data_IF_618254496178
#
_entry.id   IF_618254496178
#
_cell.length_a   1.000
_cell.length_b   1.000
_cell.length_c   1.000
_cell.angle_alpha   90.00
_cell.angle_beta   90.00
_cell.angle_gamma   90.00
#
_symmetry.space_group_name_H-M   'P 1'
#
loop_
_entity.id
_entity.type
_entity.pdbx_description
1 polymer ?
#
# COMPACT_ATOMS: atom_id res chain seq x y z
N UNK A 1 38.16 -20.66 -22.75
CA UNK A 1 37.58 -20.82 -21.28
C UNK A 1 36.41 -20.10 -21.35
N UNK A 2 35.04 -20.31 -21.69
CA UNK A 2 33.87 -19.04 -22.29
C UNK A 2 32.98 -19.85 -21.09
N UNK A 3 32.90 -19.23 -19.69
CA UNK A 3 31.45 -19.06 -19.30
C UNK A 3 30.23 -18.29 -19.71
N UNK A 4 29.60 -19.49 -20.28
CA UNK A 4 28.15 -19.01 -20.91
C UNK A 4 27.16 -18.45 -19.72
N UNK A 5 26.64 -17.41 -19.69
CA UNK A 5 25.56 -16.45 -19.19
C UNK A 5 24.39 -17.37 -19.20
N UNK A 6 23.76 -17.77 -18.85
CA UNK A 6 22.66 -18.49 -19.13
C UNK A 6 20.99 -17.76 -18.80
N UNK A 7 21.35 -16.73 -18.69
CA UNK A 7 19.83 -15.71 -18.18
C UNK A 7 20.52 -14.20 -19.60
N UNK A 8 19.61 -14.10 -20.58
CA UNK A 8 19.40 -12.94 -20.96
C UNK A 8 18.58 -12.16 -20.28
N UNK A 9 18.99 -10.68 -19.92
CA UNK A 9 18.20 -10.11 -19.23
C UNK A 9 16.59 -9.46 -20.46
N UNK A 10 16.58 -9.97 -21.59
CA UNK A 10 15.37 -9.21 -22.25
C UNK A 10 14.27 -10.66 -22.20
N UNK A 11 14.84 -11.92 -21.90
CA UNK A 11 13.70 -12.65 -22.03
C UNK A 11 12.74 -12.53 -21.20
N UNK A 12 13.00 -11.99 -19.43
CA UNK A 12 12.23 -11.95 -18.80
C UNK A 12 11.10 -10.62 -19.31
N UNK A 13 11.23 -9.87 -19.68
CA UNK A 13 10.76 -8.13 -20.63
C UNK A 13 9.58 -9.02 -21.90
N UNK A 14 10.07 -10.12 -22.15
CA UNK A 14 9.04 -10.38 -23.46
C UNK A 14 8.07 -11.33 -22.99
N UNK A 15 7.84 -11.50 -21.37
CA UNK A 15 7.11 -12.67 -21.01
C UNK A 15 5.60 -12.01 -20.47
N UNK A 16 4.50 -12.78 -21.26
CA UNK A 16 3.32 -12.03 -20.83
C UNK A 16 3.00 -12.48 -19.44
N UNK A 17 1.87 -11.29 -19.16
CA UNK A 17 1.59 -11.25 -17.44
C UNK A 17 1.37 -12.62 -16.85
N UNK A 18 0.69 -13.07 -17.56
CA UNK A 18 0.35 -14.70 -16.87
C UNK A 18 1.15 -15.39 -16.45
N UNK A 19 2.40 -15.51 -17.68
CA UNK A 19 3.48 -16.45 -17.41
C UNK A 19 4.39 -15.89 -16.18
N UNK A 20 4.54 -14.70 -16.14
CA UNK A 20 5.34 -13.91 -14.62
C UNK A 20 4.86 -14.32 -13.78
N UNK A 21 3.40 -14.05 -13.43
CA UNK A 21 2.37 -14.70 -12.53
C UNK A 21 2.99 -15.69 -11.93
N UNK A 22 2.93 -16.95 -12.87
CA UNK A 22 3.15 -18.35 -12.93
C UNK A 22 4.65 -18.79 -12.75
N UNK A 23 5.44 -18.37 -13.00
CA UNK A 23 7.02 -18.27 -13.17
C UNK A 23 7.65 -17.63 -11.62
N UNK A 24 7.06 -16.80 -10.88
CA UNK A 24 6.82 -16.17 -9.65
C UNK A 24 6.37 -17.05 -8.48
N UNK A 25 4.88 -17.56 -8.68
CA UNK A 25 4.21 -18.41 -8.30
C UNK A 25 4.98 -19.50 -7.75
N UNK A 26 5.34 -20.32 -9.07
CA UNK A 26 6.41 -21.65 -8.94
C UNK A 26 7.50 -21.84 -7.78
N UNK A 27 8.22 -20.32 -8.29
CA UNK A 27 9.34 -20.52 -7.25
C UNK A 27 9.10 -19.90 -5.76
N UNK A 28 8.02 -19.34 -5.48
CA UNK A 28 7.39 -19.15 -3.96
C UNK A 28 6.99 -20.27 -3.23
N UNK A 29 6.17 -21.38 -4.26
CA UNK A 29 6.00 -22.44 -4.16
C UNK A 29 6.99 -23.85 -3.70
N UNK A 30 8.15 -23.62 -4.58
CA UNK A 30 9.55 -23.96 -4.12
C UNK A 30 10.04 -23.95 -3.30
N UNK A 31 10.21 -22.83 -2.70
CA UNK A 31 10.72 -22.23 -1.73
C UNK A 31 10.30 -22.39 -0.35
N UNK A 32 8.92 -22.33 -0.18
CA UNK A 32 8.16 -23.20 0.83
C UNK A 32 7.77 -24.58 0.58
N UNK A 33 8.05 -24.99 -0.34
CA UNK A 33 7.79 -27.07 -0.11
C UNK A 33 9.44 -27.29 0.17
N UNK A 34 10.29 -26.67 0.00
CA UNK A 34 11.85 -27.04 0.60
C UNK A 34 11.88 -26.51 2.27
N UNK A 35 11.03 -25.99 2.69
CA UNK A 35 10.68 -25.41 4.27
C UNK A 35 10.07 -26.65 4.90
N UNK A 36 9.20 -26.56 3.94
CA UNK A 36 8.02 -27.37 4.97
C UNK A 36 7.65 -29.35 4.49
N UNK A 37 8.45 -29.55 3.57
CA UNK A 37 8.47 -30.89 3.02
C UNK A 37 7.32 -31.20 2.17
N UNK A 38 5.76 -30.41 2.46
CA UNK A 38 5.17 -30.53 1.72
C UNK A 38 4.38 -30.54 0.17
N UNK A 39 4.53 -31.06 -0.82
CA UNK A 39 4.38 -31.02 -2.23
C UNK A 39 2.89 -30.33 -2.62
N UNK A 40 2.11 -30.50 -1.81
CA UNK A 40 0.29 -29.36 -1.52
C UNK A 40 0.67 -27.92 -1.80
N UNK A 41 1.83 -27.35 -1.36
CA UNK A 41 2.33 -25.65 -1.57
C UNK A 41 2.75 -25.62 -2.43
N UNK A 42 3.36 -26.37 -3.55
CA UNK A 42 3.47 -25.80 -5.29
C UNK A 42 2.42 -25.54 -5.80
N UNK A 43 1.55 -26.82 -5.85
CA UNK A 43 0.14 -26.40 -6.54
C UNK A 43 -0.36 -25.26 -5.92
N UNK A 44 -0.72 -25.01 -4.57
CA UNK A 44 -1.33 -24.07 -3.98
C UNK A 44 -0.30 -22.25 -4.73
N UNK A 45 0.87 -22.38 -4.59
CA UNK A 45 1.91 -21.40 -5.31
C UNK A 45 1.51 -20.88 -6.63
N UNK A 46 0.93 -21.97 -7.12
CA UNK A 46 0.77 -22.00 -9.28
C UNK A 46 -0.14 -21.37 -9.36
N UNK A 47 -1.43 -21.82 -8.27
CA UNK A 47 -3.10 -21.70 -8.83
C UNK A 47 -2.68 -19.90 -7.97
N UNK A 48 -2.17 -19.35 -6.73
CA UNK A 48 -2.51 -18.27 -6.84
C UNK A 48 -1.72 -17.14 -7.54
N UNK A 49 -0.25 -17.89 -8.07
CA UNK A 49 0.48 -16.75 -9.18
C UNK A 49 -0.19 -16.79 -10.22
N UNK A 50 -1.16 -17.50 -10.78
CA UNK A 50 -1.59 -17.46 -12.03
C UNK A 50 -3.18 -16.86 -12.00
N UNK A 51 -3.95 -16.55 -10.96
CA UNK A 51 -5.34 -15.82 -10.32
C UNK A 51 -4.97 -14.45 -10.49
N UNK A 52 -3.45 -14.29 -9.79
CA UNK A 52 -3.21 -12.84 -9.55
C UNK A 52 -2.28 -11.98 -10.83
N UNK A 53 -1.82 -12.90 -11.91
CA UNK A 53 -1.69 -12.76 -13.36
C UNK A 53 -2.89 -12.14 -14.05
N UNK A 54 -3.61 -12.92 -14.04
CA UNK A 54 -5.05 -12.70 -15.22
C UNK A 54 -5.90 -11.81 -14.13
N UNK A 55 -5.24 -11.07 -12.80
CA UNK A 55 -6.30 -10.38 -12.33
C UNK A 55 -5.70 -8.45 -12.62
N UNK A 56 -4.12 -9.09 -12.51
CA UNK A 56 -3.29 -7.68 -13.08
C UNK A 56 -3.84 -7.54 -14.66
N UNK A 57 -3.30 -8.74 -15.51
CA UNK A 57 -3.64 -8.37 -16.83
C UNK A 57 -4.93 -7.67 -17.29
N UNK A 58 -5.67 -8.16 -16.66
CA UNK A 58 -7.35 -7.51 -16.98
C UNK A 58 -7.73 -5.94 -16.47
N UNK A 59 -6.68 -5.66 -15.52
CA UNK A 59 -6.83 -4.10 -14.89
C UNK A 59 -6.11 -3.39 -16.10
N UNK A 60 -5.19 -4.05 -16.92
CA UNK A 60 -4.41 -3.04 -17.40
C UNK A 60 -4.47 -3.39 -18.87
N UNK A 61 -5.82 -4.21 -19.43
CA UNK A 61 -6.02 -4.24 -20.29
C UNK A 61 -7.47 -2.98 -20.44
N UNK A 62 -7.87 -2.53 -19.63
CA UNK A 62 -9.17 -1.70 -18.76
C UNK A 62 -8.62 -0.12 -19.33
N UNK A 63 -7.46 -0.17 -18.47
CA UNK A 63 -7.07 1.16 -18.93
C UNK A 63 -6.69 1.65 -20.46
N UNK A 64 -7.06 0.76 -21.13
CA UNK A 64 -6.47 1.23 -22.54
C UNK A 64 -8.25 0.79 -23.65
N UNK A 65 -8.98 1.87 -23.29
CA UNK A 65 -10.09 1.95 -24.07
C UNK A 65 -9.32 2.84 -25.74
N UNK A 66 -10.03 1.98 -26.66
CA UNK A 66 -9.43 2.27 -27.57
C UNK A 66 -9.34 3.93 -28.03
N UNK A 67 -8.26 4.77 -28.78
CA UNK A 67 -8.59 6.12 -29.44
C UNK A 67 -9.31 5.92 -30.25
N UNK A 68 -10.34 7.33 -29.83
CA UNK A 68 -10.52 7.80 -31.39
C UNK A 68 -10.41 8.08 -32.29
N UNK A 69 -10.57 7.57 -33.54
CA UNK A 69 -9.95 7.67 -34.50
C UNK A 69 -10.13 9.28 -34.43
N UNK A 70 -9.50 10.24 -35.17
CA UNK A 70 -9.24 11.13 -35.45
C UNK A 70 -8.08 11.42 -36.60
N UNK A 71 -8.91 11.54 -37.84
CA UNK A 71 -8.13 11.59 -38.91
C UNK A 71 -7.40 12.67 -39.29
N UNK A 72 -6.15 12.86 -39.21
CA UNK A 72 -5.19 13.62 -39.50
C UNK A 72 -3.65 13.12 -39.94
N UNK A 73 -3.68 13.19 -41.56
CA UNK A 73 -2.75 13.65 -42.22
C UNK A 73 -1.50 13.12 -41.99
N UNK A 74 -0.54 12.42 -42.99
CA UNK A 74 1.12 11.62 -42.79
C UNK A 74 1.59 13.34 -43.06
N UNK A 75 2.46 13.54 -41.72
CA UNK A 75 3.82 14.14 -42.16
C UNK A 75 4.65 13.51 -41.55
N UNK A 76 5.15 12.58 -42.14
CA UNK A 76 6.72 11.72 -41.82
C UNK A 76 7.95 12.57 -41.55
N UNK A 77 8.20 13.30 -40.63
CA UNK A 77 10.16 13.72 -40.18
C UNK A 77 10.15 12.70 -38.90
N UNK A 78 11.12 12.26 -38.73
CA UNK A 78 11.79 11.62 -37.59
C UNK A 78 12.38 12.60 -36.72
N UNK A 79 11.23 12.68 -35.44
CA UNK A 79 11.78 13.58 -34.31
C UNK A 79 13.13 12.94 -33.98
N UNK A 80 14.16 14.41 -33.70
CA UNK A 80 15.63 13.72 -33.15
C UNK A 80 14.97 13.53 -31.58
N UNK A 81 15.59 11.86 -31.28
CA UNK A 81 15.76 11.85 -29.92
C UNK A 81 16.34 12.47 -28.99
N UNK A 82 15.27 13.46 -27.94
CA UNK A 82 16.18 14.26 -26.82
C UNK A 82 16.72 13.31 -26.07
N UNK A 83 17.82 13.11 -25.96
CA UNK A 83 18.05 12.65 -25.06
C UNK A 83 17.96 13.29 -23.52
N UNK A 84 17.46 12.82 -22.61
CA UNK A 84 16.94 13.76 -21.34
C UNK A 84 18.38 14.00 -20.85
N UNK A 85 18.76 15.75 -20.86
CA UNK A 85 19.86 16.50 -20.56
C UNK A 85 19.81 16.29 -18.92
N UNK A 86 20.92 16.12 -18.20
CA UNK A 86 20.72 15.58 -16.85
C UNK A 86 20.19 16.54 -15.96
N UNK A 87 18.96 16.41 -15.95
CA UNK A 87 18.09 17.45 -14.72
C UNK A 87 19.46 18.02 -14.00
N UNK A 88 19.75 19.12 -14.25
CA UNK A 88 20.89 19.87 -12.77
C UNK A 88 19.94 20.35 -12.33
N UNK A 89 19.56 19.63 -10.48
CA UNK A 89 18.15 19.44 -10.09
C UNK A 89 18.86 21.65 -9.04
N UNK A 90 17.71 22.25 -9.25
CA UNK A 90 17.66 23.39 -8.17
C UNK A 90 18.63 23.18 -6.65
N UNK A 91 18.84 23.91 -6.34
CA UNK A 91 19.38 23.83 -4.83
C UNK A 91 18.51 23.78 -3.65
N UNK A 92 17.15 24.24 -3.88
CA UNK A 92 16.12 24.35 -3.44
C UNK A 92 15.62 22.71 -3.38
N UNK A 93 15.61 22.17 -4.93
CA UNK A 93 14.85 20.73 -5.51
C UNK A 93 16.12 19.89 -4.56
N UNK A 94 17.48 20.00 -4.54
CA UNK A 94 18.37 19.07 -3.73
C UNK A 94 17.91 19.14 -2.22
N UNK A 95 18.18 20.34 -1.79
CA UNK A 95 17.48 20.51 -0.01
C UNK A 95 15.87 19.89 0.38
N UNK A 96 14.83 19.88 -0.88
CA UNK A 96 14.04 18.96 -1.02
C UNK A 96 13.78 17.07 -0.83
N UNK A 97 14.61 17.30 -1.51
CA UNK A 97 15.12 16.08 -1.71
C UNK A 97 15.81 15.18 -0.81
N UNK A 98 16.85 15.89 0.12
CA UNK A 98 17.56 15.67 1.18
C UNK A 98 16.71 15.35 2.39
N UNK A 99 15.74 16.59 2.76
CA UNK A 99 14.30 16.08 3.46
C UNK A 99 14.06 15.24 3.29
N UNK A 100 13.67 15.04 2.22
CA UNK A 100 12.69 13.70 1.79
C UNK A 100 13.11 12.41 1.90
N UNK A 101 15.16 12.23 1.61
CA UNK A 101 15.42 11.32 2.03
C UNK A 101 15.73 10.76 3.51
N UNK A 102 15.66 12.00 3.96
CA UNK A 102 16.59 11.98 5.94
C UNK A 102 14.38 11.53 6.40
N UNK A 103 13.45 12.10 6.16
CA UNK A 103 12.27 11.29 6.77
C UNK A 103 12.28 9.88 6.51
N UNK A 104 12.44 9.69 5.10
CA UNK A 104 12.59 7.83 4.55
C UNK A 104 13.05 7.22 5.60
N UNK A 105 14.36 7.46 5.64
CA UNK A 105 15.50 6.80 6.01
C UNK A 105 15.08 7.04 7.98
N UNK A 106 14.46 7.82 8.36
CA UNK A 106 14.37 7.80 9.95
C UNK A 106 13.04 7.27 10.23
N UNK A 107 12.32 7.48 9.26
CA UNK A 107 11.45 6.31 9.35
C UNK A 107 11.39 4.90 9.59
N UNK A 108 12.42 4.22 8.65
CA UNK A 108 12.84 3.04 8.57
C UNK A 108 13.92 2.67 9.48
N UNK A 109 14.56 3.78 10.30
CA UNK A 109 15.25 3.76 11.18
C UNK A 109 14.12 3.30 12.77
N UNK A 110 13.17 3.91 12.45
CA UNK A 110 12.45 3.81 13.80
C UNK A 110 11.42 2.95 13.84
N UNK A 111 11.38 1.94 12.39
CA UNK A 111 10.54 0.69 12.11
C UNK A 111 11.90 -0.64 12.51
N UNK A 112 13.18 -0.34 12.99
CA UNK A 112 14.16 -1.11 12.62
C UNK A 112 14.88 -1.83 12.12
N UNK A 113 14.12 -1.04 10.62
CA UNK A 113 14.54 -1.82 9.50
C UNK A 113 16.48 -1.54 8.47
N UNK A 114 16.88 -0.18 9.02
CA UNK A 114 18.32 0.25 8.86
C UNK A 114 19.03 0.48 10.25
N UNK A 115 19.72 0.60 10.29
CA UNK A 115 20.63 1.13 11.63
C UNK A 115 21.34 2.75 10.73
N UNK A 116 21.38 3.55 11.71
CA UNK A 116 22.11 5.02 11.33
C UNK A 116 23.26 5.01 10.25
N UNK A 117 24.21 4.54 10.72
CA UNK A 117 25.48 3.58 9.16
C UNK A 117 24.06 3.50 7.77
N UNK A 118 23.48 2.75 7.62
CA UNK A 118 23.13 2.38 6.28
C UNK A 118 21.98 3.41 6.00
N UNK A 119 21.26 4.22 7.07
CA UNK A 119 20.18 5.56 6.91
C UNK A 119 21.44 6.51 5.86
N UNK A 120 22.37 6.83 6.54
CA UNK A 120 23.72 8.00 6.24
C UNK A 120 24.05 7.32 4.48
N UNK A 121 24.46 6.05 4.62
CA UNK A 121 25.23 5.48 2.92
C UNK A 121 24.32 5.88 2.17
N UNK A 122 23.01 5.41 2.34
CA UNK A 122 21.87 5.27 1.45
C UNK A 122 21.69 6.71 0.99
N UNK A 123 21.44 7.55 2.01
CA UNK A 123 20.98 9.45 1.78
C UNK A 123 22.04 9.78 0.84
N UNK A 124 23.55 9.71 1.05
CA UNK A 124 24.74 10.62 0.57
C UNK A 124 24.69 9.27 -0.53
N UNK A 125 24.48 8.31 -0.62
CA UNK A 125 24.15 7.69 -2.15
C UNK A 125 22.94 8.22 -3.35
N UNK A 126 22.40 8.52 -2.29
CA UNK A 126 21.03 8.56 -3.13
C UNK A 126 20.83 10.42 -3.70
N UNK A 127 21.22 10.77 -3.08
CA UNK A 127 21.15 12.31 -3.37
C UNK A 127 22.46 13.20 -4.04
N UNK A 128 23.67 12.74 -2.85
CA UNK A 128 24.91 13.16 -2.57
C UNK A 128 25.18 14.88 -3.11
N UNK A 129 26.40 15.30 -2.89
CA UNK A 129 27.21 16.50 -3.06
C UNK A 129 26.66 17.61 -1.67
N UNK A 130 26.49 17.09 -0.26
CA UNK A 130 26.72 18.23 0.38
C UNK A 130 27.33 17.36 1.68
N UNK A 131 28.08 17.97 2.56
CA UNK A 131 29.01 17.73 3.30
C UNK A 131 28.29 16.40 4.60
N UNK A 132 29.08 16.08 5.22
CA UNK A 132 28.67 14.44 5.86
C UNK A 132 27.80 14.89 7.09
N UNK A 133 28.41 16.25 7.68
CA UNK A 133 27.50 17.23 8.64
C UNK A 133 26.08 17.15 8.44
N UNK A 134 26.05 17.71 6.82
CA UNK A 134 24.66 17.99 6.69
C UNK A 134 23.49 16.98 6.27
N UNK A 135 24.15 15.93 6.19
CA UNK A 135 23.23 14.27 6.10
C UNK A 135 22.87 14.06 7.87
N UNK A 136 23.92 13.84 8.48
CA UNK A 136 23.60 13.83 9.84
C UNK A 136 22.23 14.64 10.81
N UNK A 137 23.35 15.97 10.50
CA UNK A 137 22.03 16.99 11.25
C UNK A 137 20.39 16.88 10.15
N UNK A 138 20.33 16.75 9.11
CA UNK A 138 18.85 16.41 8.47
C UNK A 138 18.49 15.07 9.15
N UNK A 139 18.80 14.25 9.16
CA UNK A 139 18.79 12.68 10.05
C UNK A 139 18.26 13.11 11.28
N UNK A 140 18.68 13.56 11.80
CA UNK A 140 18.42 14.16 13.41
C UNK A 140 17.33 14.91 13.08
N UNK A 141 17.32 15.75 12.52
CA UNK A 141 15.23 16.72 12.39
C UNK A 141 14.81 15.85 12.03
N UNK A 142 15.18 14.66 10.99
CA UNK A 142 13.85 13.93 11.03
C UNK A 142 13.48 13.40 11.72
N UNK A 143 14.20 12.48 12.44
CA UNK A 143 13.93 11.70 13.49
C UNK A 143 13.06 12.26 14.81
N UNK A 144 13.72 13.74 14.81
CA UNK A 144 12.62 14.56 16.08
C UNK A 144 11.54 14.96 15.82
N UNK A 145 11.13 15.05 14.05
CA UNK A 145 9.74 15.42 13.98
C UNK A 145 9.25 14.07 13.27
N UNK A 146 9.78 13.25 13.53
CA UNK A 146 9.19 11.51 13.37
C UNK A 146 8.54 10.92 14.51
N UNK A 147 9.65 11.36 15.67
CA UNK A 147 8.50 11.00 17.04
C UNK A 147 7.96 12.02 17.86
N UNK A 148 8.21 13.20 17.10
CA UNK A 148 6.52 14.40 17.35
C UNK A 148 5.09 13.80 16.60
N UNK A 149 5.31 13.65 15.36
CA UNK A 149 4.32 12.80 14.52
C UNK A 149 3.80 11.60 14.76
N UNK A 150 4.93 10.60 15.30
CA UNK A 150 4.48 9.60 16.84
C UNK A 150 3.66 9.59 17.99
N UNK A 151 3.97 10.84 18.42
CA UNK A 151 3.39 11.11 19.63
C UNK A 151 1.60 11.30 18.77
N UNK A 152 1.63 12.38 18.00
CA UNK A 152 0.28 12.83 17.76
C UNK A 152 -0.33 11.81 17.07
N UNK A 153 -0.21 10.61 16.17
CA UNK A 153 -1.17 9.36 15.81
C UNK A 153 -1.24 8.60 16.96
N UNK A 154 -0.36 8.28 17.83
CA UNK A 154 -0.44 7.83 18.90
C UNK A 154 -1.98 8.47 19.85
N UNK A 155 -1.39 10.02 20.39
CA UNK A 155 -2.51 10.61 21.01
C UNK A 155 -3.73 10.73 19.88
N UNK A 156 -4.13 10.57 18.25
CA UNK A 156 -4.91 10.00 18.05
C UNK A 156 -6.30 8.86 17.96
N UNK A 157 -4.83 7.75 17.93
CA UNK A 157 -5.26 6.47 17.90
C UNK A 157 -6.01 6.28 19.57
N UNK A 158 -5.61 6.80 20.38
CA UNK A 158 -6.28 7.05 21.60
C UNK A 158 -6.96 7.40 21.93
N UNK A 159 -7.60 8.78 21.31
CA UNK A 159 -8.71 9.14 21.25
C UNK A 159 -10.20 8.35 20.63
N UNK A 160 -9.53 7.90 19.18
CA UNK A 160 -10.69 7.00 18.47
C UNK A 160 -10.74 5.77 19.00
N UNK A 161 -9.97 4.88 19.48
CA UNK A 161 -10.18 4.32 20.93
C UNK A 161 -11.53 4.06 21.66
N UNK A 162 -10.92 5.60 22.45
CA UNK A 162 -11.92 6.11 23.36
C UNK A 162 -13.50 5.78 23.01
N UNK A 163 -13.39 6.74 21.61
CA UNK A 163 -14.85 6.82 21.10
C UNK A 163 -15.69 5.33 20.58
N UNK A 164 -14.90 4.79 19.83
CA UNK A 164 -14.85 3.54 19.54
C UNK A 164 -15.33 2.90 20.74
N UNK A 165 -14.71 2.48 22.28
CA UNK A 165 -15.46 1.70 23.49
C UNK A 165 -16.71 2.70 24.01
N UNK A 166 -17.32 3.23 22.96
CA UNK A 166 -18.52 3.65 23.47
C UNK A 166 -19.64 3.82 22.48
N UNK A 167 -19.63 2.27 21.24
CA UNK A 167 -20.55 2.10 20.58
C UNK A 167 -20.62 0.37 21.00
N UNK A 168 -21.75 -0.24 20.41
CA UNK A 168 -21.93 -1.80 20.40
C UNK A 168 -20.66 -2.41 19.71
N UNK A 169 -20.77 -3.85 19.92
CA UNK A 169 -19.57 -4.24 19.65
C UNK A 169 -18.92 -4.42 17.62
N UNK A 170 -20.17 -4.11 16.92
CA UNK A 170 -20.33 -4.19 15.73
C UNK A 170 -19.96 -2.83 15.03
N UNK A 171 -20.03 -1.92 15.56
CA UNK A 171 -19.58 -0.13 15.26
C UNK A 171 -18.21 -0.08 15.86
N UNK A 172 -18.00 -0.48 17.40
CA UNK A 172 -16.59 -0.20 17.71
C UNK A 172 -15.54 -0.88 16.89
N UNK A 173 -15.73 -2.36 16.89
CA UNK A 173 -14.77 -3.28 15.69
C UNK A 173 -14.44 -2.20 14.75
N UNK A 174 -15.83 -1.63 13.69
CA UNK A 174 -15.42 -1.56 12.20
C UNK A 174 -14.37 0.33 12.37
N UNK A 175 -14.83 0.85 13.65
CA UNK A 175 -14.56 2.07 13.06
C UNK A 175 -12.78 1.63 14.01
N UNK A 176 -12.34 0.73 14.60
CA UNK A 176 -10.61 0.61 14.19
C UNK A 176 -10.03 -0.17 13.39
N UNK A 177 -11.15 -1.79 13.07
CA UNK A 177 -10.88 -2.32 12.07
C UNK A 177 -10.99 -1.80 10.66
N UNK A 178 -11.81 -0.80 10.37
CA UNK A 178 -11.35 -0.03 9.05
C UNK A 178 -9.80 1.11 9.23
N UNK A 179 -10.06 1.74 10.37
CA UNK A 179 -8.17 2.20 10.47
C UNK A 179 -7.23 1.47 10.36
N UNK A 180 -7.39 0.14 10.73
CA UNK A 180 -6.00 -0.55 10.40
C UNK A 180 -6.36 -0.87 8.73
N UNK A 181 -7.17 -1.39 8.10
CA UNK A 181 -7.43 -1.36 6.66
C UNK A 181 -6.61 -0.30 5.73
N UNK A 182 -7.00 0.78 6.21
CA UNK A 182 -6.96 2.12 5.84
C UNK A 182 -5.60 2.61 5.86
N UNK A 183 -4.64 2.60 6.49
CA UNK A 183 -4.02 3.10 7.36
C UNK A 183 -2.70 2.15 8.09
N UNK A 184 -2.66 1.50 8.41
CA UNK A 184 -1.70 0.39 8.95
C UNK A 184 -0.88 -0.04 7.92
N UNK A 185 -1.15 -0.30 6.17
CA UNK A 185 0.10 -0.20 5.53
C UNK A 185 0.32 0.74 4.73
N UNK A 186 0.38 1.49 5.68
CA UNK A 186 0.90 3.43 5.22
C UNK A 186 1.98 3.72 5.85
N UNK A 187 3.02 4.83 4.90
CA UNK A 187 4.15 5.24 5.74
C UNK A 187 4.14 6.10 6.84
N UNK A 188 3.02 6.29 7.30
CA UNK A 188 2.72 7.18 8.06
C UNK A 188 1.88 6.81 9.17
N UNK A 189 2.63 5.52 9.55
CA UNK A 189 2.14 5.63 11.31
C UNK A 189 3.20 5.26 12.22
N UNK A 190 4.51 5.55 11.78
CA UNK A 190 5.68 6.19 12.65
C UNK A 190 5.76 4.49 12.83
N UNK A 191 5.88 3.56 12.77
CA UNK A 191 5.96 2.06 12.83
C UNK A 191 5.09 1.86 14.42
N UNK A 192 4.28 2.28 14.35
CA UNK A 192 3.21 2.03 15.34
C UNK A 192 2.08 0.48 15.26
N UNK A 193 2.30 -0.04 14.15
CA UNK A 193 1.40 -0.95 13.60
C UNK A 193 -0.09 -1.09 13.66
N UNK A 194 -0.76 -2.08 13.17
CA UNK A 194 -2.08 -1.80 13.57
C UNK A 194 -2.70 -1.74 14.91
N UNK A 195 -3.62 -0.96 15.41
CA UNK A 195 -4.29 -1.19 16.41
C UNK A 195 -4.82 -2.59 16.64
N UNK A 196 -4.22 -3.05 17.65
CA UNK A 196 -4.97 -4.69 18.30
C UNK A 196 -6.14 -4.44 18.92
N UNK A 197 -7.09 -5.19 18.31
CA UNK A 197 -8.25 -5.26 18.96
C UNK A 197 -8.97 -5.78 19.63
N UNK A 198 -7.88 -6.83 19.93
CA UNK A 198 -8.09 -7.60 21.66
C UNK A 198 -8.13 -6.83 22.66
N UNK A 199 -7.00 -6.02 22.41
CA UNK A 199 -5.95 -5.42 23.60
C UNK A 199 -7.33 -3.83 23.98
N UNK A 200 -7.85 -3.67 22.65
CA UNK A 200 -8.45 -2.23 22.57
C UNK A 200 -9.71 -2.65 23.86
N UNK A 201 -10.13 -3.57 22.86
CA UNK A 201 -11.78 -3.77 23.04
C UNK A 201 -12.17 -5.23 23.84
N UNK A 202 -11.10 -5.80 24.02
CA UNK A 202 -11.13 -7.08 24.82
C UNK A 202 -11.72 -7.54 26.11
N UNK A 203 -11.79 -6.44 26.79
CA UNK A 203 -12.36 -6.12 28.07
C UNK A 203 -14.34 -5.78 28.44
N UNK A 204 -14.19 -5.08 27.06
CA UNK A 204 -15.91 -4.84 26.67
C UNK A 204 -16.24 -6.26 25.96
N UNK A 205 -16.08 -6.89 25.17
CA UNK A 205 -16.31 -7.69 24.29
C UNK A 205 -15.91 -9.16 24.27
N UNK A 206 -16.02 -10.08 24.23
CA UNK A 206 -15.58 -11.46 23.87
C UNK A 206 -15.15 -11.46 22.50
N UNK A 207 -14.20 -12.56 22.58
CA UNK A 207 -13.26 -12.86 21.51
C UNK A 207 -14.23 -13.50 20.36
N UNK A 208 -15.55 -13.46 20.53
CA UNK A 208 -16.47 -14.50 19.44
C UNK A 208 -16.88 -13.07 19.02
N UNK A 209 -17.47 -11.93 19.61
CA UNK A 209 -18.34 -11.28 19.10
C UNK A 209 -17.19 -10.09 18.46
N UNK A 210 -15.61 -10.33 18.99
CA UNK A 210 -14.78 -9.47 18.11
C UNK A 210 -14.55 -9.90 16.79
N UNK A 211 -14.65 -11.51 16.80
CA UNK A 211 -14.32 -12.18 15.40
C UNK A 211 -15.40 -12.12 14.41
N UNK A 212 -16.46 -12.03 15.25
CA UNK A 212 -17.64 -11.96 14.10
C UNK A 212 -17.97 -10.75 13.55
N UNK A 213 -17.53 -9.73 14.36
CA UNK A 213 -17.60 -8.15 13.89
C UNK A 213 -16.29 -7.92 13.34
N UNK A 214 -15.48 -8.50 12.93
CA UNK A 214 -14.27 -8.42 12.04
C UNK A 214 -15.02 -9.07 10.51
N UNK A 215 -15.59 -9.97 10.77
CA UNK A 215 -15.69 -10.76 9.26
C UNK A 215 -16.73 -9.63 8.71
N UNK A 216 -18.01 -9.36 9.61
CA UNK A 216 -19.05 -8.88 8.95
C UNK A 216 -18.25 -7.17 8.36
N UNK A 217 -17.07 -6.59 9.43
CA UNK A 217 -16.98 -5.09 8.72
C UNK A 217 -16.04 -5.24 7.64
N UNK A 218 -15.28 -6.49 7.20
CA UNK A 218 -14.38 -7.30 6.00
C UNK A 218 -15.40 -6.84 5.11
N UNK A 219 -16.73 -7.87 5.32
CA UNK A 219 -17.70 -7.80 4.02
C UNK A 219 -18.12 -6.54 4.03
N UNK A 220 -18.55 -5.54 5.02
CA UNK A 220 -18.74 -4.04 4.65
C UNK A 220 -17.65 -3.21 3.79
N UNK A 221 -16.76 -3.27 4.07
CA UNK A 221 -15.64 -2.74 3.67
C UNK A 221 -15.00 -3.04 1.76
N UNK A 222 -15.52 -4.30 1.78
CA UNK A 222 -15.38 -5.27 0.31
C UNK A 222 -16.51 -4.62 -0.62
N UNK A 223 -17.94 -4.59 0.07
CA UNK A 223 -19.03 -4.04 -0.48
C UNK A 223 -18.87 -2.53 -0.79
N UNK A 224 -18.51 -1.92 0.03
CA UNK A 224 -18.57 -0.09 -0.09
C UNK A 224 -17.43 0.30 -1.23
N UNK A 225 -16.45 -1.02 -1.34
CA UNK A 225 -15.05 -0.68 -2.59
C UNK A 225 -15.79 -0.92 -3.70
N UNK A 226 -16.46 -1.84 -4.15
CA UNK A 226 -17.40 -2.52 -5.16
C UNK A 226 -18.55 -1.33 -5.37
N UNK A 227 -18.86 -0.93 -4.83
CA UNK A 227 -20.32 0.32 -5.04
C UNK A 227 -20.18 1.97 -5.48
N UNK A 228 -18.85 2.22 -4.76
CA UNK A 228 -18.57 3.51 -5.03
C UNK A 228 -17.99 4.43 -5.75
N UNK A 229 -18.31 3.96 -7.19
CA UNK A 229 -17.37 4.71 -8.40
C UNK A 229 -17.67 6.15 -8.75
N UNK A 230 -19.21 6.47 -8.50
CA UNK A 230 -19.55 7.88 -8.52
C UNK A 230 -19.96 8.78 -7.24
N UNK A 231 -19.64 9.82 -7.34
CA UNK A 231 -19.91 10.44 -5.86
C UNK A 231 -21.11 10.97 -5.39
N UNK A 232 -21.83 11.28 -6.99
CA UNK A 232 -23.50 11.67 -6.58
C UNK A 232 -24.67 11.26 -6.42
N UNK A 233 -23.97 9.09 -6.27
CA UNK A 233 -25.11 8.12 -5.86
C UNK A 233 -24.71 8.10 -4.37
N UNK A 234 -24.10 8.59 -3.75
CA UNK A 234 -23.66 8.49 -2.09
C UNK A 234 -24.88 7.58 -1.25
N UNK A 235 -26.11 8.52 -1.88
CA UNK A 235 -27.26 8.20 -0.74
C UNK A 235 -28.29 6.59 -1.23
N UNK A 236 -27.82 6.52 -2.73
CA UNK A 236 -28.13 4.67 -3.17
C UNK A 236 -27.19 4.19 -2.62
N UNK A 237 -26.00 4.12 -2.60
CA UNK A 237 -24.98 3.28 -2.20
C UNK A 237 -25.31 2.94 -0.76
N UNK A 238 -25.25 3.95 0.02
CA UNK A 238 -25.63 4.09 1.67
C UNK A 238 -26.73 3.28 1.96
N UNK A 239 -27.91 3.36 1.25
CA UNK A 239 -29.21 2.33 1.42
C UNK A 239 -28.96 1.17 1.04
N UNK A 240 -28.27 0.44 -0.02
CA UNK A 240 -27.89 -0.87 -0.28
C UNK A 240 -27.14 -1.19 0.50
N UNK A 241 -26.24 -0.74 1.18
CA UNK A 241 -24.83 -1.07 2.23
C UNK A 241 -25.89 -1.20 3.63
N UNK A 242 -26.93 -0.52 4.41
CA UNK A 242 -27.62 -0.51 5.18
C UNK A 242 -28.74 -1.69 4.98
N UNK A 243 -29.19 -2.36 3.99
CA UNK A 243 -29.98 -3.62 3.31
C UNK A 243 -29.22 -4.40 3.57
N UNK A 244 -28.17 -4.56 2.98
CA UNK A 244 -27.05 -6.08 3.09
C UNK A 244 -26.04 -6.03 4.44
N UNK A 245 -25.80 -4.85 5.42
CA UNK A 245 -25.51 -5.30 6.12
C UNK A 245 -25.76 -4.45 7.43
N UNK A 246 -26.88 -5.12 7.90
CA UNK A 246 -27.75 -4.38 9.14
C UNK A 246 -26.91 -4.20 10.75
N UNK A 247 -27.28 -3.72 11.20
CA UNK A 247 -26.69 -2.98 12.75
C UNK A 247 -25.83 -1.75 12.63
N UNK A 248 -24.88 -1.37 11.21
CA UNK A 248 -24.26 -0.81 11.27
C UNK A 248 -24.89 0.42 11.46
N UNK A 249 -24.21 1.89 11.83
CA UNK A 249 -24.47 3.32 12.13
C UNK A 249 -24.28 4.21 10.82
N UNK A 250 -25.63 4.56 9.90
CA UNK A 250 -24.89 5.58 8.63
C UNK A 250 -23.63 6.12 8.56
N UNK A 251 -23.27 6.74 10.30
CA UNK A 251 -21.86 6.86 10.01
C UNK A 251 -20.71 6.14 9.29
N UNK A 252 -20.92 4.61 9.78
CA UNK A 252 -20.03 3.92 9.60
C UNK A 252 -20.06 3.25 7.76
N UNK A 253 -21.61 3.31 7.73
CA UNK A 253 -21.69 2.99 6.20
C UNK A 253 -21.31 3.80 5.36
N UNK A 254 -21.51 5.16 5.43
CA UNK A 254 -20.89 6.49 4.43
C UNK A 254 -18.90 6.72 4.50
N UNK A 255 -18.53 5.79 5.67
CA UNK A 255 -17.16 5.74 5.50
C UNK A 255 -16.87 5.01 4.79
N UNK A 256 -17.74 3.59 4.83
CA UNK A 256 -17.16 2.32 3.86
C UNK A 256 -17.11 3.05 2.26
N UNK A 257 -18.48 3.26 2.20
CA UNK A 257 -18.72 3.92 0.95
C UNK A 257 -17.40 5.07 0.04
N UNK A 258 -17.25 6.02 0.95
CA UNK A 258 -16.37 6.72 0.86
C UNK A 258 -15.06 6.27 0.28
N UNK A 259 -14.20 5.24 1.26
CA UNK A 259 -13.09 4.79 1.54
C UNK A 259 -13.20 3.91 -0.31
N UNK A 260 -14.03 3.29 -0.56
CA UNK A 260 -14.34 2.75 -1.89
C UNK A 260 -14.32 3.65 -3.22
N UNK A 261 -14.63 4.77 -3.02
CA UNK A 261 -14.64 5.92 -4.21
C UNK A 261 -13.24 6.44 -4.06
N UNK A 262 -12.37 6.72 -2.92
CA UNK A 262 -10.90 7.21 -3.20
C UNK A 262 -9.84 5.90 -3.76
N UNK A 263 -10.66 4.44 -3.39
CA UNK A 263 -9.34 3.76 -4.07
C UNK A 263 -10.02 3.54 -5.46
N UNK A 264 -11.17 3.40 -6.01
CA UNK A 264 -11.67 4.07 -7.17
C UNK A 264 -10.90 4.45 -8.22
N UNK A 265 -10.48 5.67 -7.68
CA UNK A 265 -10.25 7.11 -8.67
C UNK A 265 -8.79 6.91 -9.15
#
# INVERSE_FOLDING_TARGET
MTRRRIFKEDAWSSLAPHQKGLLIGLGMGAALWAFTGTLSWIAAGVGLGSGLGLLLGRRRAHNHRPARTSVLRLSTTPRPRRTPSPRVLTEEQRESSLYAAAWFNGTRMAEGKTDRAGALKHMRETIGGFPPERYETQLDAALSGIEEAKARVAARRAKDIAEARQLDALNAVFELHYFNCRFSGHIGEYGLGPINLSEALGDLFDCEQIDEAVTRSDALIEEGWSCAYYPDDNGRQVQQLREHHPGYTDAHLHQAADWGYFMNR
#
